data_IF_594061058987
#
_entry.id   IF_594061058987
#
_cell.length_a   1.000
_cell.length_b   1.000
_cell.length_c   1.000
_cell.angle_alpha   90.00
_cell.angle_beta   90.00
_cell.angle_gamma   90.00
#
_symmetry.space_group_name_H-M   'P 1'
#
loop_
_entity.id
_entity.type
_entity.pdbx_description
1 polymer ?
#
# COMPACT_ATOMS: atom_id res chain seq x y z
N UNK A 1 -31.33 -24.58 37.18
CA UNK A 1 -32.60 -24.04 37.61
C UNK A 1 -32.59 -22.75 36.13
N UNK A 2 -33.36 -22.64 34.74
CA UNK A 2 -33.89 -22.00 34.01
C UNK A 2 -35.22 -22.04 34.50
N UNK A 3 -36.26 -20.47 34.14
CA UNK A 3 -37.33 -20.72 33.82
C UNK A 3 -37.70 -20.79 32.50
N UNK A 4 -38.69 -21.98 32.01
CA UNK A 4 -39.75 -22.05 31.03
C UNK A 4 -40.50 -20.78 30.68
N UNK A 5 -40.84 -20.09 29.34
CA UNK A 5 -42.37 -20.12 29.94
C UNK A 5 -43.01 -20.08 27.93
N UNK A 6 -44.44 -20.42 27.61
CA UNK A 6 -44.46 -21.35 26.87
C UNK A 6 -45.37 -20.62 25.50
N UNK A 7 -45.40 -21.00 24.64
CA UNK A 7 -46.53 -21.40 23.29
C UNK A 7 -47.94 -20.87 23.44
N UNK A 8 -48.24 -20.15 22.80
CA UNK A 8 -49.61 -20.46 22.38
C UNK A 8 -50.57 -19.67 21.32
N UNK A 9 -50.19 -20.28 20.16
CA UNK A 9 -51.35 -19.58 18.91
C UNK A 9 -53.13 -19.05 19.77
N UNK A 10 -53.16 -18.18 18.64
CA UNK A 10 -54.60 -18.46 17.88
C UNK A 10 -54.49 -17.63 16.50
N UNK A 11 -54.55 -18.34 15.54
CA UNK A 11 -56.01 -18.74 14.69
C UNK A 11 -57.03 -17.79 14.81
N UNK A 12 -57.49 -17.24 13.56
CA UNK A 12 -58.82 -16.71 12.93
C UNK A 12 -58.74 -17.19 11.21
N UNK A 13 -59.40 -17.92 10.91
CA UNK A 13 -60.01 -19.10 9.80
C UNK A 13 -60.84 -17.38 8.82
N UNK A 14 -60.75 -17.34 7.67
CA UNK A 14 -61.72 -16.82 7.00
C UNK A 14 -61.86 -17.07 5.48
N UNK A 15 -62.77 -17.95 4.78
CA UNK A 15 -62.57 -18.34 3.40
C UNK A 15 -63.18 -17.24 2.53
N UNK A 16 -63.17 -17.37 1.34
CA UNK A 16 -63.92 -16.64 0.10
C UNK A 16 -62.71 -16.93 -0.99
N UNK A 17 -63.29 -17.83 -1.40
CA UNK A 17 -63.23 -18.58 -3.41
C UNK A 17 -64.23 -17.61 -3.95
N UNK A 18 -63.41 -16.40 -5.07
CA UNK A 18 -64.20 -15.80 -5.60
C UNK A 18 -62.93 -15.97 -7.15
N UNK A 19 -63.98 -16.87 -8.14
CA UNK A 19 -63.17 -16.77 -9.41
C UNK A 19 -62.39 -15.60 -10.54
N UNK A 20 -61.26 -16.30 -11.58
CA UNK A 20 -60.89 -16.23 -12.07
C UNK A 20 -61.22 -14.97 -13.14
N UNK A 21 -60.41 -13.60 -13.23
CA UNK A 21 -60.31 -12.93 -14.91
C UNK A 21 -58.87 -12.49 -14.72
N UNK A 22 -58.33 -12.97 -15.35
CA UNK A 22 -57.32 -12.28 -16.89
C UNK A 22 -58.05 -11.16 -17.12
N UNK A 23 -57.20 -10.08 -17.37
CA UNK A 23 -55.99 -9.63 -18.15
C UNK A 23 -55.07 -8.57 -17.92
N UNK A 24 -54.36 -8.45 -18.73
CA UNK A 24 -53.46 -7.50 -19.09
C UNK A 24 -52.30 -6.80 -17.95
N UNK A 25 -51.10 -6.86 -18.58
CA UNK A 25 -49.28 -7.04 -18.40
C UNK A 25 -49.55 -4.95 -18.07
N UNK A 26 -49.30 -4.43 -16.66
CA UNK A 26 -48.36 -3.41 -16.65
C UNK A 26 -47.13 -3.34 -15.92
N UNK A 27 -45.88 -4.11 -16.06
CA UNK A 27 -44.80 -4.23 -15.34
C UNK A 27 -44.14 -2.46 -15.09
N UNK A 28 -44.68 -1.66 -14.41
CA UNK A 28 -43.95 -0.62 -14.28
C UNK A 28 -42.83 -0.41 -13.56
N UNK A 29 -41.26 -1.11 -14.67
CA UNK A 29 -39.84 -0.95 -14.49
C UNK A 29 -39.32 0.29 -14.22
N UNK A 30 -39.46 0.43 -12.90
CA UNK A 30 -38.28 1.14 -12.10
C UNK A 30 -36.99 0.83 -12.45
N UNK A 31 -36.18 1.62 -13.41
CA UNK A 31 -35.18 1.58 -13.53
C UNK A 31 -34.17 2.61 -12.53
N UNK A 32 -34.12 2.51 -11.78
CA UNK A 32 -33.03 2.39 -10.51
C UNK A 32 -31.60 3.22 -11.24
N UNK A 33 -31.56 4.10 -11.80
CA UNK A 33 -30.39 4.43 -12.16
C UNK A 33 -29.23 4.79 -11.06
N UNK A 34 -28.32 3.39 -10.80
CA UNK A 34 -27.15 3.86 -9.74
C UNK A 34 -25.91 4.17 -11.06
N UNK A 35 -25.85 5.77 -10.32
CA UNK A 35 -25.02 6.55 -10.76
C UNK A 35 -23.96 5.85 -9.85
N UNK A 36 -23.26 5.07 -9.93
CA UNK A 36 -21.98 4.45 -9.58
C UNK A 36 -20.70 5.77 -9.48
N UNK A 37 -20.83 6.46 -8.37
CA UNK A 37 -19.26 7.43 -8.08
C UNK A 37 -18.10 6.57 -8.21
N UNK A 38 -17.57 5.97 -9.11
CA UNK A 38 -16.04 5.39 -8.80
C UNK A 38 -15.26 6.45 -7.81
N UNK A 39 -14.81 6.24 -6.94
CA UNK A 39 -14.17 6.62 -6.03
C UNK A 39 -12.61 6.28 -6.50
N UNK A 40 -12.12 7.07 -7.55
CA UNK A 40 -11.55 7.04 -8.09
C UNK A 40 -10.05 7.87 -7.34
N UNK A 41 -9.29 6.37 -6.85
CA UNK A 41 -8.27 6.79 -5.98
C UNK A 41 -7.63 7.97 -5.99
N UNK A 42 -7.46 9.03 -5.64
CA UNK A 42 -6.51 9.83 -5.89
C UNK A 42 -4.91 9.91 -5.38
N UNK A 43 -4.02 9.93 -6.40
CA UNK A 43 -2.44 9.91 -6.52
C UNK A 43 -2.12 10.54 -5.54
N UNK A 44 -1.49 9.94 -4.66
CA UNK A 44 -0.58 11.13 -3.68
C UNK A 44 0.22 12.65 -4.11
N UNK A 45 -0.13 13.30 -3.94
CA UNK A 45 0.60 14.29 -4.30
C UNK A 45 1.69 14.13 -3.54
N UNK A 46 2.98 15.64 -4.10
CA UNK A 46 4.17 15.37 -3.05
C UNK A 46 4.31 15.05 -1.54
N UNK A 47 3.23 16.43 -0.69
CA UNK A 47 3.49 16.54 0.31
C UNK A 47 2.35 15.82 0.70
N UNK A 48 1.62 15.00 0.39
CA UNK A 48 0.93 13.81 0.89
C UNK A 48 2.02 12.65 1.07
N UNK A 49 2.49 12.52 -0.26
CA UNK A 49 4.00 11.66 -0.48
C UNK A 49 5.15 11.50 1.13
N UNK A 50 5.27 12.98 1.82
CA UNK A 50 6.01 13.17 2.54
C UNK A 50 5.55 12.85 4.09
N UNK A 51 4.17 13.12 4.08
CA UNK A 51 3.72 12.84 5.43
C UNK A 51 3.29 11.81 5.20
N UNK A 52 2.87 10.72 3.99
CA UNK A 52 3.02 9.08 4.39
C UNK A 52 4.41 8.40 4.86
N UNK A 53 5.90 8.86 4.15
CA UNK A 53 6.53 8.64 4.61
C UNK A 53 7.14 8.67 5.79
N UNK A 54 7.03 9.84 6.14
CA UNK A 54 7.40 10.60 7.40
C UNK A 54 6.67 9.56 8.63
N UNK A 55 5.24 9.24 8.59
CA UNK A 55 4.31 7.97 9.64
C UNK A 55 5.23 6.98 8.96
N UNK A 56 5.24 6.58 7.79
CA UNK A 56 6.43 4.81 7.88
C UNK A 56 7.30 5.06 8.89
N UNK A 57 7.95 5.85 8.80
CA UNK A 57 9.69 6.15 9.42
C UNK A 57 9.45 6.08 10.77
N UNK A 58 8.78 7.04 11.39
CA UNK A 58 8.10 7.59 12.68
C UNK A 58 7.67 5.73 13.63
N UNK A 59 7.09 5.02 12.54
CA UNK A 59 6.63 3.11 12.78
C UNK A 59 7.95 2.49 13.39
N UNK A 60 8.70 2.68 11.86
CA UNK A 60 10.09 2.07 12.30
C UNK A 60 11.16 2.30 13.36
N UNK A 61 11.33 4.05 13.82
CA UNK A 61 11.57 4.28 14.71
C UNK A 61 11.05 4.04 16.19
N UNK A 62 9.91 4.02 16.15
CA UNK A 62 9.21 3.12 17.37
C UNK A 62 9.59 1.48 17.75
N UNK A 63 10.14 1.19 16.76
CA UNK A 63 10.10 0.03 16.67
C UNK A 63 12.08 -0.71 17.20
N UNK A 64 12.79 0.79 16.88
CA UNK A 64 14.35 0.78 16.95
C UNK A 64 15.02 0.89 18.16
N UNK A 65 16.35 0.29 17.98
CA UNK A 65 16.90 0.43 19.19
C UNK A 65 16.62 1.99 19.92
N UNK A 66 17.15 2.39 21.04
CA UNK A 66 18.00 3.71 21.60
C UNK A 66 18.35 4.87 20.81
N UNK A 67 19.49 3.86 20.56
CA UNK A 67 20.38 4.09 19.91
C UNK A 67 20.69 4.03 18.21
N UNK A 68 19.75 4.10 17.40
CA UNK A 68 19.34 4.44 16.00
C UNK A 68 18.32 5.21 15.56
N UNK A 69 18.44 5.72 14.47
CA UNK A 69 17.56 7.02 13.85
C UNK A 69 17.45 6.13 12.57
N UNK A 70 16.05 6.57 12.22
CA UNK A 70 16.08 6.93 10.74
C UNK A 70 15.18 7.83 9.92
N UNK A 71 15.64 8.19 8.83
CA UNK A 71 16.04 9.29 8.40
C UNK A 71 15.13 8.84 6.85
N UNK A 72 14.54 9.93 6.32
CA UNK A 72 13.88 9.67 4.95
C UNK A 72 14.98 10.39 3.78
N UNK A 73 15.25 9.84 2.61
CA UNK A 73 15.78 9.86 1.65
C UNK A 73 14.98 10.70 0.67
N UNK A 74 15.16 9.64 -0.43
CA UNK A 74 14.14 10.71 -1.58
C UNK A 74 12.78 9.83 -1.78
N UNK A 75 11.79 10.19 -2.03
CA UNK A 75 10.49 10.08 -1.68
C UNK A 75 9.37 9.83 -3.22
N UNK A 76 8.90 8.89 -3.70
CA UNK A 76 8.80 9.04 -4.60
C UNK A 76 7.01 8.64 -5.30
N UNK A 77 6.35 8.99 -6.36
CA UNK A 77 4.81 8.00 -6.21
C UNK A 77 4.63 8.06 -7.54
N UNK A 78 4.32 6.68 -7.62
CA UNK A 78 4.64 6.10 -9.14
C UNK A 78 3.43 4.67 -8.80
N UNK A 79 2.42 4.20 -10.10
CA UNK A 79 2.10 3.11 -10.13
C UNK A 79 3.25 2.06 -10.51
N UNK A 80 3.73 1.26 -9.89
CA UNK A 80 4.62 0.37 -9.76
C UNK A 80 3.99 -0.66 -10.52
N UNK A 81 2.82 -1.61 -10.33
CA UNK A 81 2.77 -2.64 -10.79
C UNK A 81 1.33 -2.86 -12.13
N UNK A 82 0.68 -1.09 -12.51
CA UNK A 82 0.18 -0.93 -13.39
C UNK A 82 -1.36 -1.64 -12.65
N UNK A 83 -1.38 -1.51 -11.55
CA UNK A 83 -3.15 -1.33 -10.78
C UNK A 83 -4.18 0.02 -11.26
N UNK A 84 -3.10 0.77 -11.88
CA UNK A 84 -3.70 2.22 -11.45
C UNK A 84 -4.03 2.57 -10.59
N UNK A 85 -3.72 2.84 -9.26
CA UNK A 85 -3.34 2.99 -7.95
C UNK A 85 -2.07 3.44 -7.99
N UNK A 86 -1.77 4.53 -7.43
CA UNK A 86 -0.21 4.77 -7.20
C UNK A 86 0.53 4.03 -5.41
N UNK A 87 1.58 3.76 -5.57
CA UNK A 87 2.52 3.52 -4.44
C UNK A 87 3.22 4.76 -4.69
N UNK A 88 3.61 4.48 -2.65
CA UNK A 88 4.58 5.86 -2.21
C UNK A 88 5.96 4.66 -2.11
N UNK A 89 7.05 5.14 -3.02
CA UNK A 89 8.33 4.79 -2.73
C UNK A 89 9.47 5.39 -2.00
N UNK A 90 9.83 5.01 -1.01
CA UNK A 90 10.24 5.27 0.26
C UNK A 90 11.69 5.20 0.07
N UNK A 91 12.78 6.21 -0.17
CA UNK A 91 14.53 5.55 0.06
C UNK A 91 14.65 6.20 1.67
N UNK A 92 15.14 5.53 2.91
CA UNK A 92 15.31 5.77 3.90
C UNK A 92 16.92 5.00 4.30
N UNK A 93 17.32 5.76 5.30
CA UNK A 93 18.81 5.47 5.64
C UNK A 93 18.40 5.18 7.70
N UNK A 94 18.83 3.86 8.17
CA UNK A 94 19.05 3.54 9.43
C UNK A 94 20.27 4.15 9.62
N UNK A 95 20.71 5.21 10.73
CA UNK A 95 21.84 5.39 11.58
C UNK A 95 21.82 5.04 12.88
N UNK A 96 23.17 4.16 12.99
CA UNK A 96 23.36 3.68 14.14
C UNK A 96 24.77 4.50 14.48
N UNK A 97 24.89 3.50 15.68
CA UNK A 97 26.47 4.70 16.12
C UNK A 97 27.92 4.21 15.54
N UNK A 98 27.89 3.38 14.76
CA UNK A 98 28.85 2.95 14.20
C UNK A 98 28.88 2.46 12.38
N UNK A 99 27.80 2.29 11.70
CA UNK A 99 26.90 1.91 11.14
C UNK A 99 25.98 2.77 10.51
N UNK A 100 25.58 2.53 8.91
CA UNK A 100 24.49 2.87 9.03
C UNK A 100 24.45 2.20 7.41
N UNK A 101 22.99 1.80 7.26
CA UNK A 101 22.49 1.12 5.65
C UNK A 101 21.46 2.01 5.01
N UNK A 102 21.09 1.85 3.79
CA UNK A 102 19.89 2.50 3.62
C UNK A 102 19.30 1.40 2.94
N UNK A 103 17.79 1.45 2.55
CA UNK A 103 16.90 0.81 2.42
C UNK A 103 15.44 1.30 1.44
N UNK A 104 14.37 0.68 0.97
CA UNK A 104 13.89 1.07 -0.03
C UNK A 104 12.66 0.45 -0.05
N UNK A 105 11.65 0.97 0.41
CA UNK A 105 10.11 0.43 0.87
C UNK A 105 9.36 0.81 -0.13
N UNK A 106 8.22 0.16 -0.35
CA UNK A 106 7.06 0.38 -1.10
C UNK A 106 5.99 0.11 -0.16
N UNK A 107 5.30 1.65 -0.09
CA UNK A 107 4.14 1.90 0.68
C UNK A 107 2.98 1.45 -0.73
N UNK A 108 2.20 0.54 -0.05
CA UNK A 108 0.82 0.82 -1.16
C UNK A 108 -0.44 0.59 -0.34
N UNK A 109 -2.02 1.42 -1.39
CA UNK A 109 -2.96 1.60 -0.42
C UNK A 109 -3.43 0.64 -0.13
N UNK A 110 -3.57 0.45 1.35
CA UNK A 110 -4.55 -0.17 1.73
C UNK A 110 -5.85 0.55 2.72
N UNK A 111 -6.97 0.26 1.57
CA UNK A 111 -8.22 0.95 1.85
C UNK A 111 -7.93 2.43 2.15
N UNK A 112 -7.94 3.13 3.35
CA UNK A 112 -7.60 4.61 3.53
C UNK A 112 -5.88 5.04 3.47
N UNK A 113 -5.16 3.98 4.18
CA UNK A 113 -3.92 4.26 4.55
C UNK A 113 -2.93 3.61 3.74
N UNK A 114 -1.62 4.10 3.96
CA UNK A 114 -0.59 3.42 2.77
C UNK A 114 0.36 2.42 3.93
N UNK A 115 0.39 1.35 3.50
CA UNK A 115 1.24 0.13 4.51
C UNK A 115 2.34 -0.19 4.03
N UNK A 116 3.26 -0.63 4.60
CA UNK A 116 4.76 -1.18 3.84
C UNK A 116 3.62 -2.75 2.82
N UNK A 117 4.33 -2.58 1.94
CA UNK A 117 3.74 -4.01 1.43
C UNK A 117 5.09 -4.80 0.49
N UNK A 118 6.05 -4.01 0.55
CA UNK A 118 7.74 -4.57 0.59
C UNK A 118 8.96 -4.02 0.42
N UNK A 119 9.79 -4.46 0.89
CA UNK A 119 11.01 -3.74 1.09
C UNK A 119 12.27 -4.42 0.36
N UNK A 120 13.17 -3.68 0.10
CA UNK A 120 14.63 -4.31 -0.94
C UNK A 120 15.42 -4.58 0.49
N UNK A 121 15.73 -5.84 1.04
CA UNK A 121 16.68 -6.60 1.72
C UNK A 121 18.08 -6.74 1.96
N UNK A 122 18.26 -6.32 0.24
CA UNK A 122 19.46 -6.88 -0.23
C UNK A 122 20.30 -5.45 0.13
N UNK A 123 22.06 -5.89 0.51
CA UNK A 123 23.07 -4.55 0.63
C UNK A 123 22.39 -3.69 -0.67
N UNK A 124 22.14 -2.43 -0.60
CA UNK A 124 22.15 -1.28 -1.14
C UNK A 124 23.19 -0.83 -1.91
N UNK A 125 24.63 -0.59 -0.33
CA UNK A 125 25.65 0.26 -1.29
C UNK A 125 25.53 1.45 -0.15
N UNK A 126 26.32 2.64 -0.84
CA UNK A 126 25.87 3.64 -0.54
C UNK A 126 25.34 4.49 -1.40
N UNK A 127 23.97 4.83 -1.13
CA UNK A 127 22.89 5.26 -2.16
C UNK A 127 23.05 6.55 -1.88
N UNK A 128 23.49 7.20 -3.28
CA UNK A 128 23.64 8.82 -3.75
C UNK A 128 22.02 9.50 -4.51
N UNK A 129 20.99 8.60 -5.11
CA UNK A 129 19.53 8.77 -5.26
C UNK A 129 18.94 7.75 -5.54
N UNK A 130 17.80 8.41 -5.65
CA UNK A 130 16.35 7.41 -5.93
C UNK A 130 15.75 7.98 -7.69
N UNK A 131 15.18 7.32 -8.49
CA UNK A 131 14.48 7.97 -9.28
C UNK A 131 13.33 6.66 -9.72
N UNK A 132 12.49 6.66 -9.87
CA UNK A 132 11.58 5.71 -10.23
C UNK A 132 10.97 6.30 -11.71
N UNK A 133 10.74 5.61 -12.18
CA UNK A 133 10.03 5.51 -13.95
C UNK A 133 9.38 3.99 -14.24
N UNK A 134 8.90 4.29 -15.26
CA UNK A 134 8.08 3.03 -15.95
C UNK A 134 8.36 1.52 -14.95
N UNK A 135 7.47 1.86 -13.90
CA UNK A 135 7.10 0.53 -12.86
C UNK A 135 8.76 0.57 -11.98
N UNK A 136 9.77 0.67 -12.40
CA UNK A 136 11.13 0.65 -12.19
C UNK A 136 12.12 1.45 -11.05
N UNK A 137 12.29 1.32 -10.12
CA UNK A 137 12.96 1.75 -9.17
C UNK A 137 14.47 1.74 -9.11
N UNK A 138 15.40 2.81 -9.67
CA UNK A 138 16.65 3.21 -10.27
C UNK A 138 17.22 3.76 -9.23
N UNK A 139 18.12 3.03 -8.45
CA UNK A 139 19.33 3.67 -7.35
C UNK A 139 20.60 3.57 -7.82
N UNK A 140 20.96 5.05 -7.78
CA UNK A 140 22.54 5.54 -7.94
C UNK A 140 23.08 4.84 -7.06
N UNK A 141 24.09 4.02 -7.17
CA UNK A 141 24.66 3.80 -5.45
C UNK A 141 26.52 3.74 -5.65
N UNK A 142 26.75 3.94 -4.64
CA UNK A 142 28.21 3.91 -4.63
C UNK A 142 29.39 2.40 -3.69
N UNK A 143 29.89 1.65 -4.05
CA UNK A 143 30.11 0.04 -3.35
C UNK A 143 31.77 0.42 -3.51
N UNK A 144 32.41 -0.42 -2.23
CA UNK A 144 33.77 -0.19 -1.95
C UNK A 144 34.49 -1.37 -2.70
N UNK A 145 35.84 -0.50 -3.42
CA UNK A 145 36.59 -0.98 -4.00
C UNK A 145 37.83 -1.30 -3.74
N UNK A 146 38.81 -2.17 -4.16
CA UNK A 146 39.90 -2.60 -3.29
C UNK A 146 40.75 -1.80 -2.62
N UNK A 147 40.94 -0.94 -3.22
CA UNK A 147 41.72 0.16 -2.15
C UNK A 147 40.74 1.60 -1.20
N UNK A 148 39.63 1.02 -1.61
CA UNK A 148 38.64 2.57 -0.46
C UNK A 148 38.67 2.32 0.92
N UNK A 149 38.93 3.29 1.87
CA UNK A 149 38.19 3.23 2.99
C UNK A 149 36.75 2.81 3.07
N UNK A 150 36.91 2.06 4.27
CA UNK A 150 35.22 1.52 4.37
C UNK A 150 34.16 2.58 4.76
N UNK A 151 34.38 3.80 5.00
CA UNK A 151 33.79 5.05 4.77
C UNK A 151 33.19 5.35 3.28
N UNK A 152 34.37 5.20 2.74
CA UNK A 152 34.58 6.28 1.21
C UNK A 152 34.21 5.01 -0.43
N UNK A 153 33.21 4.78 -0.32
CA UNK A 153 33.22 3.50 -1.58
C UNK A 153 33.20 4.56 -2.73
N UNK A 154 34.05 3.97 -3.66
CA UNK A 154 33.91 4.85 -4.86
C UNK A 154 33.25 4.54 -6.03
N UNK A 155 33.10 2.81 -6.35
CA UNK A 155 32.97 2.25 -7.59
C UNK A 155 31.57 2.51 -8.00
N UNK A 156 30.86 3.04 -9.02
CA UNK A 156 29.44 3.43 -9.16
C UNK A 156 28.89 2.19 -9.41
N UNK A 157 28.04 1.83 -8.57
CA UNK A 157 26.87 0.70 -9.41
C UNK A 157 25.38 1.34 -9.61
N UNK A 158 24.54 0.97 -10.31
CA UNK A 158 22.99 1.49 -10.88
C UNK A 158 22.37 -0.16 -10.38
N UNK A 159 21.38 0.14 -8.99
CA UNK A 159 20.80 -0.97 -8.69
C UNK A 159 19.22 -0.44 -9.47
N UNK A 160 18.64 -1.83 -9.72
CA UNK A 160 17.29 -1.64 -10.71
C UNK A 160 16.12 -2.96 -9.54
N UNK A 161 14.94 -2.01 -9.33
CA UNK A 161 14.02 -3.17 -8.38
C UNK A 161 12.64 -3.11 -9.43
N UNK A 162 12.30 -3.76 -9.37
CA UNK A 162 10.61 -3.94 -9.83
C UNK A 162 9.85 -4.73 -8.20
N UNK A 163 8.79 -3.91 -8.13
CA UNK A 163 7.41 -4.31 -7.64
C UNK A 163 6.85 -5.16 -8.00
N UNK A 164 6.28 -6.46 -7.52
CA UNK A 164 5.35 -6.92 -7.74
C UNK A 164 5.28 -8.13 -6.97
N UNK A 165 3.89 -8.53 -6.90
CA UNK A 165 3.07 -9.36 -5.90
C UNK A 165 3.74 -8.79 -4.26
N UNK A 166 3.47 -7.72 -4.28
CA UNK A 166 4.18 -7.43 -2.29
C UNK A 166 5.72 -7.71 -2.21
N UNK A 167 6.68 -7.46 -3.34
CA UNK A 167 8.02 -7.99 -3.26
C UNK A 167 8.58 -7.62 -4.05
N UNK A 168 9.71 -6.31 -3.42
CA UNK A 168 10.92 -5.72 -4.46
C UNK A 168 12.02 -6.52 -4.29
N UNK A 169 12.15 -6.71 -5.67
CA UNK A 169 13.23 -7.72 -6.31
C UNK A 169 14.30 -7.09 -7.36
N UNK A 170 15.46 -7.52 -7.52
CA UNK A 170 16.25 -6.90 -8.62
C UNK A 170 16.13 -6.88 -9.58
N UNK A 171 15.68 -6.21 -10.75
CA UNK A 171 15.61 -6.39 -12.04
C UNK A 171 17.14 -6.34 -12.85
N UNK A 172 16.64 -7.17 -13.59
CA UNK A 172 17.81 -7.72 -14.46
C UNK A 172 17.93 -6.49 -15.76
#
# INVERSE_FOLDING_TARGET
MPPAFPDKQAFIEGRGEYAMAKPVRQILSLIALSVSLSAGATTPDADQARRIAEQFLATKQATASPQEAYEAGDVAVADLDGDGQAEVVVLWTMLGPTYWHHGVTVLSRKGQHYAPAGEAEEPLGSVEGMVVRNGVIELKTKWPGPNDARCCPTVPKTLRYRWSAGKVSLAK
#
